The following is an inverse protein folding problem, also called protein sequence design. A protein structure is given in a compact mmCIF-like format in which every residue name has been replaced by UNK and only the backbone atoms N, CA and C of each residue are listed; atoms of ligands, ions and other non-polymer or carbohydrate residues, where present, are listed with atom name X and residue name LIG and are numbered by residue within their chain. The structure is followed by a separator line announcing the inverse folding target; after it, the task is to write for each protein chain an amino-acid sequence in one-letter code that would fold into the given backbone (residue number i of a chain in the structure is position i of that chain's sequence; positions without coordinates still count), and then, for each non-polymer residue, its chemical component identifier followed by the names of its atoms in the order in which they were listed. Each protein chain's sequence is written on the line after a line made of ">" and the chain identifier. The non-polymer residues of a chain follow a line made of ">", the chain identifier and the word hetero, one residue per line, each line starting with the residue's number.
data_IF_302497301859
#
_entry.id   IF_302497301859
#
_cell.length_a   1.000
_cell.length_b   1.000
_cell.length_c   1.000
_cell.angle_alpha   90.00
_cell.angle_beta   90.00
_cell.angle_gamma   90.00
#
_symmetry.space_group_name_H-M   'P 1'
#
loop_
_entity.id
_entity.type
_entity.pdbx_description
1 polymer ?
#
# COMPACT_ATOMS: atom_id res chain seq x y z
N UNK A 1 -58.67 24.76 32.48
CA UNK A 1 -57.32 23.69 33.02
C UNK A 1 -56.50 23.29 31.78
N UNK A 2 -55.51 24.01 31.65
CA UNK A 2 -53.60 23.73 31.75
C UNK A 2 -53.29 22.14 31.68
N UNK A 3 -52.83 22.34 30.05
CA UNK A 3 -51.05 22.04 29.40
C UNK A 3 -50.58 20.76 30.27
N UNK A 4 -50.00 20.34 28.62
CA UNK A 4 -48.70 20.14 28.48
C UNK A 4 -48.95 19.21 27.43
N UNK A 5 -48.18 19.44 25.99
CA UNK A 5 -47.26 19.79 25.64
C UNK A 5 -46.04 18.47 25.65
N UNK A 6 -45.83 18.41 24.21
CA UNK A 6 -44.30 18.22 23.75
C UNK A 6 -44.34 18.16 22.14
N UNK A 7 -43.43 19.34 21.90
CA UNK A 7 -43.23 19.59 20.56
C UNK A 7 -42.33 18.75 19.50
N UNK A 8 -42.29 18.99 18.79
CA UNK A 8 -41.69 18.75 17.49
C UNK A 8 -40.73 19.48 17.57
N UNK A 9 -39.15 18.34 17.33
CA UNK A 9 -37.98 18.71 16.51
C UNK A 9 -37.63 18.53 15.32
N UNK A 10 -37.96 19.06 14.05
CA UNK A 10 -37.66 19.24 12.88
C UNK A 10 -36.97 17.75 12.33
N UNK A 11 -36.94 16.76 11.82
CA UNK A 11 -35.94 16.23 10.78
C UNK A 11 -35.77 17.28 9.42
N UNK A 12 -35.08 17.79 9.12
CA UNK A 12 -34.85 18.32 8.42
C UNK A 12 -33.95 17.44 6.82
N UNK A 13 -35.17 17.31 5.66
CA UNK A 13 -34.73 16.58 4.80
C UNK A 13 -34.57 17.55 3.96
N UNK A 14 -33.19 16.85 3.04
CA UNK A 14 -32.22 17.56 2.07
C UNK A 14 -32.13 16.69 0.92
N UNK A 15 -32.87 16.80 -0.08
CA UNK A 15 -33.16 16.17 -1.42
C UNK A 15 -32.16 15.71 -1.73
N UNK A 16 -31.70 14.82 -2.69
CA UNK A 16 -31.00 14.46 -3.83
C UNK A 16 -30.58 15.37 -5.15
N UNK A 17 -29.56 15.72 -5.27
CA UNK A 17 -29.36 16.48 -6.32
C UNK A 17 -29.16 15.52 -7.46
N UNK A 18 -29.28 15.70 -8.33
CA UNK A 18 -29.69 15.46 -9.70
C UNK A 18 -28.28 15.90 -10.30
N UNK A 19 -27.56 15.12 -11.47
CA UNK A 19 -26.02 15.05 -12.20
C UNK A 19 -26.74 16.62 -13.49
N UNK A 20 -25.38 17.62 -12.96
CA UNK A 20 -25.69 18.73 -14.39
C UNK A 20 -24.96 17.83 -15.28
N UNK A 21 -25.55 17.72 -16.01
CA UNK A 21 -25.28 17.69 -17.81
C UNK A 21 -24.47 18.61 -18.51
N UNK A 22 -23.75 18.82 -18.59
CA UNK A 22 -22.62 20.55 -18.78
C UNK A 22 -22.74 19.48 -20.81
N UNK A 23 -23.38 20.50 -21.52
CA UNK A 23 -23.55 20.71 -22.81
C UNK A 23 -21.58 21.26 -23.43
N UNK A 24 -21.47 20.57 -24.53
CA UNK A 24 -20.10 21.22 -25.70
C UNK A 24 -20.27 21.75 -26.05
N UNK A 25 -19.64 23.83 -25.69
CA UNK A 25 -19.80 24.31 -27.01
C UNK A 25 -18.18 24.63 -27.25
N UNK A 26 -17.86 24.41 -28.81
CA UNK A 26 -16.61 24.32 -29.41
C UNK A 26 -16.10 26.28 -29.16
N UNK A 27 -14.97 26.10 -29.88
CA UNK A 27 -14.03 26.87 -30.67
C UNK A 27 -12.93 27.00 -30.14
N UNK A 28 -11.97 27.05 -31.65
CA UNK A 28 -10.79 26.78 -32.11
C UNK A 28 -9.47 27.52 -32.85
N UNK A 29 -8.50 26.75 -32.82
CA UNK A 29 -7.35 26.91 -33.41
C UNK A 29 -5.97 27.83 -32.66
N UNK A 30 -4.83 27.00 -32.63
CA UNK A 30 -4.04 26.92 -33.43
C UNK A 30 -3.25 26.15 -33.39
N UNK A 31 -2.86 25.15 -34.89
CA UNK A 31 -2.02 24.18 -34.77
C UNK A 31 -0.63 24.74 -35.02
N UNK A 32 0.75 23.91 -34.59
CA UNK A 32 1.90 23.69 -35.56
C UNK A 32 2.60 22.84 -34.40
N UNK A 33 3.38 22.11 -33.98
CA UNK A 33 3.18 20.41 -34.75
C UNK A 33 4.04 19.75 -33.93
N UNK A 34 3.49 18.59 -34.34
CA UNK A 34 3.91 17.43 -33.88
C UNK A 34 5.46 17.37 -35.00
N UNK A 35 6.89 16.72 -34.21
CA UNK A 35 7.58 15.88 -35.17
C UNK A 35 8.05 14.93 -34.55
N UNK A 36 7.65 13.53 -34.79
CA UNK A 36 8.38 12.28 -34.89
C UNK A 36 9.40 12.26 -35.76
N UNK A 37 10.56 11.68 -34.89
CA UNK A 37 11.81 11.60 -35.21
C UNK A 37 11.96 10.09 -35.48
N UNK A 38 11.71 8.90 -35.77
CA UNK A 38 12.13 7.97 -36.01
C UNK A 38 13.35 8.00 -36.79
N UNK A 39 14.46 7.30 -36.60
CA UNK A 39 15.76 7.59 -37.06
C UNK A 39 16.38 6.27 -36.54
N UNK A 40 16.53 5.29 -37.70
CA UNK A 40 17.47 4.37 -37.92
C UNK A 40 18.85 4.48 -37.75
N UNK A 41 19.52 3.67 -37.08
CA UNK A 41 21.11 3.14 -37.27
C UNK A 41 21.97 3.77 -38.69
N UNK A 42 22.55 4.51 -38.79
CA UNK A 42 23.94 4.72 -39.78
C UNK A 42 24.44 5.72 -39.29
N UNK A 43 26.04 5.51 -39.17
CA UNK A 43 27.21 6.42 -39.27
C UNK A 43 27.39 7.43 -38.60
N UNK A 44 28.21 7.44 -37.67
CA UNK A 44 29.87 8.42 -37.68
C UNK A 44 29.47 10.30 -37.89
N UNK A 45 29.56 11.02 -37.19
CA UNK A 45 30.41 12.10 -37.04
C UNK A 45 29.24 13.54 -36.27
N UNK A 46 29.13 13.63 -35.50
CA UNK A 46 28.48 14.84 -35.13
C UNK A 46 29.38 16.29 -34.84
N UNK A 47 29.36 17.17 -35.78
CA UNK A 47 30.01 18.60 -35.48
C UNK A 47 28.89 19.74 -34.84
N UNK A 48 29.12 19.99 -33.27
CA UNK A 48 28.51 20.91 -32.48
C UNK A 48 27.90 21.73 -33.40
N UNK A 49 26.84 22.67 -32.81
CA UNK A 49 26.39 24.09 -33.71
C UNK A 49 26.39 24.41 -32.15
N UNK A 50 27.41 25.63 -32.22
CA UNK A 50 27.39 26.35 -30.94
C UNK A 50 26.04 27.39 -31.16
N UNK A 51 25.18 27.81 -30.33
CA UNK A 51 24.16 29.05 -30.01
C UNK A 51 24.70 29.27 -28.22
N UNK A 52 25.12 30.10 -28.36
CA UNK A 52 26.18 30.75 -27.05
C UNK A 52 24.60 31.84 -26.35
N UNK A 53 24.71 31.47 -25.20
CA UNK A 53 23.71 32.50 -24.46
C UNK A 53 24.69 32.70 -23.11
N UNK A 54 24.87 34.27 -23.31
CA UNK A 54 25.73 34.76 -22.41
C UNK A 54 25.32 35.27 -20.73
N UNK A 55 25.54 34.29 -19.42
CA UNK A 55 25.32 34.60 -18.62
C UNK A 55 26.80 33.76 -17.33
N UNK A 56 27.15 35.01 -16.23
CA UNK A 56 28.13 34.76 -15.86
C UNK A 56 28.36 33.32 -14.90
N UNK A 57 28.87 32.19 -15.28
CA UNK A 57 29.45 31.00 -14.04
C UNK A 57 30.52 31.66 -13.97
N UNK A 58 30.72 31.78 -12.77
CA UNK A 58 32.07 31.89 -11.59
C UNK A 58 32.42 30.57 -11.62
N UNK A 59 33.68 30.32 -12.55
CA UNK A 59 34.01 28.68 -12.31
C UNK A 59 33.72 27.50 -11.32
N UNK A 60 32.83 26.98 -11.86
CA UNK A 60 32.37 25.62 -11.76
C UNK A 60 34.15 24.98 -12.17
N UNK A 61 34.46 24.23 -11.26
CA UNK A 61 35.98 23.59 -11.60
C UNK A 61 35.27 21.83 -12.42
N UNK A 62 35.70 21.56 -13.38
CA UNK A 62 35.54 20.57 -13.92
C UNK A 62 36.11 18.94 -13.40
N UNK A 63 35.69 18.76 -12.38
CA UNK A 63 35.85 17.31 -11.47
C UNK A 63 35.13 16.57 -12.62
N UNK A 64 36.01 15.86 -13.17
CA UNK A 64 35.84 14.19 -14.19
C UNK A 64 35.08 13.52 -13.42
N UNK A 65 34.22 13.08 -14.31
CA UNK A 65 33.28 11.41 -13.93
C UNK A 65 33.83 10.51 -12.77
N UNK A 66 35.41 10.33 -13.61
CA UNK A 66 36.40 9.69 -13.18
C UNK A 66 36.81 9.57 -11.45
N UNK A 67 37.03 11.13 -11.40
CA UNK A 67 37.35 11.75 -9.86
C UNK A 67 36.04 11.01 -8.96
N UNK A 68 34.79 11.52 -9.12
CA UNK A 68 33.65 11.55 -8.19
C UNK A 68 33.54 9.94 -8.18
N UNK A 69 33.63 8.99 -8.87
CA UNK A 69 34.08 7.66 -8.67
C UNK A 69 34.85 7.10 -8.11
N UNK A 70 36.52 7.93 -8.28
CA UNK A 70 37.45 7.30 -7.28
C UNK A 70 37.61 7.59 -6.05
N UNK A 71 36.27 8.81 -5.23
CA UNK A 71 36.57 9.09 -4.09
C UNK A 71 35.44 9.26 -3.54
N UNK A 72 34.43 8.47 -3.83
CA UNK A 72 33.08 7.81 -2.93
C UNK A 72 33.18 6.56 -2.17
N UNK A 73 34.37 7.43 -1.26
CA UNK A 73 34.64 6.15 0.06
C UNK A 73 32.69 6.21 0.70
N UNK A 74 31.36 5.40 0.25
CA UNK A 74 29.95 5.40 0.82
C UNK A 74 30.62 5.08 2.35
N UNK A 75 30.70 6.17 3.32
CA UNK A 75 30.47 5.70 4.50
C UNK A 75 28.80 5.19 4.22
N UNK A 76 28.65 4.25 4.76
CA UNK A 76 27.56 3.72 5.34
C UNK A 76 26.67 4.53 5.55
N UNK A 77 25.30 4.90 4.91
CA UNK A 77 24.35 5.30 6.03
C UNK A 77 24.35 5.69 7.24
N UNK A 78 24.83 6.89 8.26
CA UNK A 78 24.72 6.60 9.42
C UNK A 78 23.81 5.51 9.77
N UNK A 79 24.04 4.67 11.16
CA UNK A 79 22.88 3.97 11.29
C UNK A 79 21.70 4.45 11.99
N UNK A 80 20.48 4.25 11.36
CA UNK A 80 19.20 4.64 11.66
C UNK A 80 19.55 4.82 13.31
N UNK A 81 18.55 5.53 13.86
CA UNK A 81 18.50 5.69 15.38
C UNK A 81 17.81 4.44 16.32
N UNK A 82 18.83 3.85 16.82
CA UNK A 82 18.30 2.49 17.66
C UNK A 82 17.23 2.77 18.43
N UNK A 83 16.67 3.56 18.56
CA UNK A 83 15.54 4.35 18.93
C UNK A 83 14.00 4.57 18.09
N UNK A 84 12.79 4.39 18.47
CA UNK A 84 11.41 4.91 17.40
C UNK A 84 11.62 6.27 17.51
N UNK A 85 11.37 6.93 16.94
CA UNK A 85 11.45 8.96 16.50
C UNK A 85 10.20 8.84 16.72
N UNK A 86 8.96 7.77 17.27
CA UNK A 86 7.84 8.74 17.77
C UNK A 86 7.68 8.19 19.28
N UNK A 87 7.45 9.34 19.89
CA UNK A 87 7.51 9.11 21.35
C UNK A 87 6.72 8.38 21.94
N UNK A 88 6.05 8.33 23.40
CA UNK A 88 5.16 7.37 23.93
C UNK A 88 3.70 8.47 24.10
N UNK A 89 2.60 7.26 23.78
CA UNK A 89 1.25 8.01 24.44
C UNK A 89 1.87 9.41 25.20
N UNK A 90 1.97 8.96 26.28
CA UNK A 90 2.56 10.22 27.77
C UNK A 90 2.92 11.24 27.41
N UNK A 91 4.04 11.18 26.39
CA UNK A 91 4.88 12.18 25.88
C UNK A 91 3.96 13.20 24.77
N UNK A 92 2.73 12.13 23.64
CA UNK A 92 2.11 12.80 22.81
C UNK A 92 0.93 13.72 23.60
N UNK A 93 0.66 12.91 24.69
CA UNK A 93 -0.90 13.51 25.35
C UNK A 93 -0.26 14.66 25.80
N UNK A 94 0.70 15.36 26.35
CA UNK A 94 1.72 16.58 27.05
C UNK A 94 1.12 17.44 25.59
N UNK A 95 1.75 17.20 24.45
CA UNK A 95 1.90 17.74 23.58
C UNK A 95 0.86 19.04 23.32
N UNK A 96 0.79 19.86 22.16
CA UNK A 96 -0.61 20.57 21.78
C UNK A 96 -1.34 19.57 20.56
N UNK A 97 -2.28 19.75 20.49
CA UNK A 97 -2.89 19.56 19.07
C UNK A 97 -2.21 19.19 17.94
N UNK A 98 -1.60 20.93 17.80
CA UNK A 98 -0.68 21.52 16.90
C UNK A 98 0.49 20.54 16.74
N UNK A 99 1.06 20.63 17.86
CA UNK A 99 2.54 20.06 17.58
C UNK A 99 1.93 17.82 17.21
N UNK A 100 1.20 17.23 17.80
CA UNK A 100 0.39 15.83 17.13
C UNK A 100 0.34 16.19 15.69
N UNK A 101 -0.29 17.27 15.63
CA UNK A 101 -0.56 17.04 14.11
C UNK A 101 0.43 17.85 13.09
N UNK A 102 1.54 18.63 13.18
CA UNK A 102 2.86 18.26 12.76
C UNK A 102 3.26 17.44 13.18
N UNK A 103 3.79 16.91 13.88
CA UNK A 103 4.32 16.07 14.01
C UNK A 103 4.50 14.08 13.08
N UNK A 104 2.80 14.02 13.59
CA UNK A 104 2.03 13.06 12.35
C UNK A 104 2.79 12.98 11.14
N UNK A 105 2.15 14.02 10.32
CA UNK A 105 2.22 14.48 8.87
C UNK A 105 3.92 15.00 8.59
N UNK A 106 4.57 15.06 9.60
CA UNK A 106 6.15 15.03 9.32
C UNK A 106 6.59 13.75 8.99
N UNK A 107 6.25 13.36 9.87
CA UNK A 107 6.67 11.26 10.47
C UNK A 107 6.44 10.45 9.26
N UNK A 108 5.11 10.84 9.15
CA UNK A 108 4.34 9.46 7.99
C UNK A 108 4.97 9.76 6.39
N UNK A 109 5.43 11.10 6.01
CA UNK A 109 6.14 11.46 4.85
C UNK A 109 7.62 12.00 4.97
N UNK A 110 8.05 11.30 6.16
CA UNK A 110 9.48 10.92 6.14
C UNK A 110 10.06 10.07 5.80
N UNK A 111 10.73 9.55 4.48
CA UNK A 111 11.38 8.29 4.45
C UNK A 111 12.66 7.76 5.36
N UNK A 112 12.59 6.55 5.91
CA UNK A 112 13.24 6.00 6.57
C UNK A 112 14.07 4.37 5.87
N UNK A 113 14.22 4.71 5.02
CA UNK A 113 14.88 3.28 4.18
C UNK A 113 14.95 3.66 2.59
N UNK A 114 15.68 3.50 2.35
CA UNK A 114 15.99 3.89 0.90
C UNK A 114 15.82 2.71 -0.39
N UNK A 115 14.97 2.64 -1.00
CA UNK A 115 14.60 1.70 -2.07
C UNK A 115 15.12 2.14 -3.56
N UNK A 116 16.30 1.67 -4.24
CA UNK A 116 16.95 2.44 -5.41
C UNK A 116 15.88 1.90 -6.63
N UNK A 117 15.02 1.07 -6.32
CA UNK A 117 14.12 0.64 -7.58
C UNK A 117 12.98 0.42 -7.06
N UNK A 118 11.83 1.11 -7.47
CA UNK A 118 10.56 1.47 -6.88
C UNK A 118 9.67 1.47 -8.30
N UNK A 119 9.09 0.14 -8.07
CA UNK A 119 8.15 -0.29 -9.69
C UNK A 119 6.53 0.03 -9.28
N UNK A 120 6.27 0.55 -10.39
CA UNK A 120 4.31 0.80 -9.43
C UNK A 120 3.72 -0.54 -10.39
N UNK A 121 3.19 -1.56 -9.84
CA UNK A 121 2.35 -2.73 -10.01
C UNK A 121 0.75 -1.64 -9.59
N UNK A 122 -0.17 -2.62 -11.24
CA UNK A 122 -1.21 -2.06 -11.37
C UNK A 122 -1.20 -0.97 -12.11
N UNK A 123 -2.45 -0.30 -11.59
CA UNK A 123 -3.27 1.03 -12.39
C UNK A 123 -2.24 2.06 -11.99
N UNK A 124 -1.31 2.87 -12.93
CA UNK A 124 -1.00 4.02 -13.16
C UNK A 124 -1.57 4.84 -11.89
N UNK A 125 -2.91 4.67 -12.19
CA UNK A 125 -3.66 6.14 -11.50
C UNK A 125 -4.16 5.26 -9.97
N UNK A 126 -5.12 5.28 -9.42
CA UNK A 126 -5.94 4.22 -8.24
C UNK A 126 -6.07 3.34 -8.42
N UNK A 127 -5.57 2.42 -7.56
CA UNK A 127 -5.87 1.29 -7.28
C UNK A 127 -4.73 0.50 -7.63
N UNK A 128 -3.22 1.08 -8.33
CA UNK A 128 -2.14 0.70 -8.10
C UNK A 128 -1.50 0.90 -6.94
N UNK A 129 -0.72 0.01 -6.72
CA UNK A 129 0.91 0.36 -5.24
C UNK A 129 1.94 0.06 -5.72
N UNK A 130 3.24 0.53 -4.93
CA UNK A 130 4.39 0.59 -5.14
C UNK A 130 5.19 -0.71 -4.91
N UNK A 131 6.16 -1.59 -5.59
CA UNK A 131 6.71 -2.51 -4.84
C UNK A 131 8.22 -1.83 -4.89
N UNK A 132 9.01 -2.02 -3.88
CA UNK A 132 10.45 -1.76 -3.85
C UNK A 132 11.27 -3.63 -4.47
N UNK A 133 11.73 -2.84 -5.27
CA UNK A 133 12.31 -4.25 -6.32
C UNK A 133 14.06 -3.50 -6.24
N UNK A 134 14.54 -3.09 -5.13
CA UNK A 134 15.93 -3.37 -4.79
C UNK A 134 16.40 -4.68 -4.08
N UNK A 135 17.61 -4.60 -4.62
CA UNK A 135 18.13 -6.37 -4.49
C UNK A 135 18.07 -6.37 -3.32
N UNK A 136 17.81 -5.86 -2.23
CA UNK A 136 18.01 -5.93 -0.68
C UNK A 136 17.08 -6.37 -0.44
N UNK A 137 15.65 -6.33 -0.80
CA UNK A 137 14.22 -5.87 -0.37
C UNK A 137 13.63 -7.15 -1.57
N UNK A 138 13.88 -6.97 -2.38
CA UNK A 138 12.79 -7.77 -3.51
C UNK A 138 12.35 -9.26 -3.59
N UNK A 139 11.14 -9.43 -3.54
CA UNK A 139 10.80 -10.66 -3.78
C UNK A 139 11.52 -11.43 -4.31
N UNK A 140 11.69 -13.17 -3.88
CA UNK A 140 12.55 -14.00 -4.88
C UNK A 140 11.15 -14.46 -5.95
N UNK A 141 11.63 -13.88 -7.22
CA UNK A 141 10.73 -14.50 -8.59
C UNK A 141 11.07 -15.94 -8.52
N UNK A 142 9.59 -16.40 -8.75
CA UNK A 142 9.01 -17.96 -9.03
C UNK A 142 8.86 -18.78 -7.62
N UNK A 143 8.76 -17.81 -6.28
CA UNK A 143 9.20 -18.35 -5.01
C UNK A 143 8.58 -17.17 -3.86
N UNK A 144 7.89 -16.26 -4.39
CA UNK A 144 6.94 -15.35 -3.48
C UNK A 144 5.48 -15.31 -3.16
N UNK A 145 4.81 -14.63 -2.06
CA UNK A 145 3.81 -14.66 -1.68
C UNK A 145 3.21 -14.01 -1.56
N UNK A 146 2.14 -13.24 -2.02
CA UNK A 146 1.71 -11.75 -2.00
C UNK A 146 -0.29 -11.97 -1.36
N UNK A 147 -0.27 -11.20 -0.03
CA UNK A 147 -1.49 -11.02 0.58
C UNK A 147 -2.17 -9.70 0.59
N UNK A 148 -2.95 -9.53 -0.54
CA UNK A 148 -3.64 -8.24 -1.12
C UNK A 148 -5.22 -7.95 -0.81
N UNK A 149 -5.54 -7.29 0.56
CA UNK A 149 -6.44 -6.94 0.81
C UNK A 149 -7.06 -5.90 0.24
N UNK A 150 -8.19 -5.59 0.07
CA UNK A 150 -9.24 -4.71 -0.13
C UNK A 150 -9.14 -4.73 -1.48
N UNK A 151 -9.56 -5.45 -2.15
CA UNK A 151 -9.34 -5.29 -4.07
C UNK A 151 -10.21 -4.22 -4.99
N UNK A 152 -11.23 -4.35 -4.47
CA UNK A 152 -12.67 -3.98 -4.60
C UNK A 152 -12.72 -3.92 -6.33
N UNK A 153 -12.68 -5.22 -6.18
CA UNK A 153 -12.88 -5.44 -8.27
C UNK A 153 -11.54 -4.97 -9.07
N UNK A 154 -10.55 -4.42 -8.63
CA UNK A 154 -9.17 -4.18 -8.96
C UNK A 154 -8.35 -5.27 -9.15
N UNK A 155 -7.90 -6.06 -10.06
CA UNK A 155 -7.06 -7.44 -9.98
C UNK A 155 -5.48 -6.60 -10.42
N UNK A 156 -5.52 -5.47 -11.02
CA UNK A 156 -4.42 -4.88 -11.92
C UNK A 156 -3.14 -4.85 -10.62
N UNK A 157 -2.97 -4.90 -9.80
CA UNK A 157 -2.23 -4.80 -8.68
C UNK A 157 -1.55 -6.40 -9.02
N UNK A 158 -3.07 -7.09 -8.04
CA UNK A 158 -2.88 -8.51 -8.06
C UNK A 158 -2.28 -9.31 -9.30
N UNK A 159 -2.73 -8.94 -10.41
CA UNK A 159 -2.27 -9.53 -11.76
C UNK A 159 -0.55 -8.97 -12.35
N UNK A 160 -0.63 -7.76 -11.86
CA UNK A 160 1.42 -7.84 -12.06
C UNK A 160 2.23 -8.23 -11.28
N UNK A 161 1.80 -8.79 -10.03
CA UNK A 161 2.55 -9.45 -8.88
C UNK A 161 2.30 -10.69 -9.66
N UNK A 162 1.29 -11.60 -9.84
CA UNK A 162 1.16 -12.40 -10.58
C UNK A 162 2.36 -12.67 -11.69
N UNK A 163 2.42 -11.25 -12.77
CA UNK A 163 3.68 -11.49 -13.92
C UNK A 163 5.02 -11.09 -13.44
N UNK A 164 4.90 -10.73 -12.16
CA UNK A 164 6.54 -10.64 -11.53
C UNK A 164 6.56 -12.20 -10.85
N UNK A 165 5.86 -12.99 -11.02
CA UNK A 165 6.62 -14.45 -10.51
C UNK A 165 5.62 -14.96 -9.62
N UNK A 166 4.62 -14.34 -8.27
CA UNK A 166 4.33 -14.67 -7.29
C UNK A 166 2.75 -15.09 -7.23
N UNK A 167 2.60 -16.36 -6.47
CA UNK A 167 1.73 -16.43 -5.31
C UNK A 167 1.11 -15.42 -4.98
N UNK A 168 -0.12 -15.39 -5.39
CA UNK A 168 -1.20 -13.72 -4.66
C UNK A 168 -2.72 -14.39 -4.07
N UNK A 169 -2.84 -14.01 -3.03
CA UNK A 169 -4.07 -14.30 -2.36
C UNK A 169 -4.69 -13.03 -2.12
N UNK A 170 -5.70 -12.65 -3.02
CA UNK A 170 -6.75 -11.37 -3.08
C UNK A 170 -7.97 -11.40 -2.06
N UNK A 171 -8.28 -10.69 -1.11
CA UNK A 171 -8.85 -10.90 -0.32
C UNK A 171 -10.12 -9.54 -0.33
N UNK A 172 -11.32 -10.03 -0.52
CA UNK A 172 -12.40 -8.78 -0.11
C UNK A 172 -13.82 -9.39 -0.14
N UNK A 173 -14.62 -9.18 1.18
CA UNK A 173 -16.11 -9.57 1.18
C UNK A 173 -16.99 -9.10 1.33
N UNK A 174 -16.52 -7.53 0.39
CA UNK A 174 -17.62 -6.46 -0.27
C UNK A 174 -17.96 -6.64 -1.70
N UNK A 175 -17.18 -7.86 -2.66
CA UNK A 175 -17.18 -7.66 -3.97
C UNK A 175 -18.34 -8.47 -4.42
N UNK A 176 -19.22 -9.13 -3.85
CA UNK A 176 -20.17 -10.20 -4.06
C UNK A 176 -19.60 -11.19 -4.90
N UNK A 177 -18.90 -11.29 -4.87
CA UNK A 177 -17.78 -12.21 -6.05
C UNK A 177 -17.56 -14.03 -4.98
N UNK A 178 -18.10 -14.57 -5.69
CA UNK A 178 -17.50 -15.98 -5.16
C UNK A 178 -15.96 -16.24 -5.30
N UNK A 179 -15.18 -16.94 -4.15
CA UNK A 179 -13.79 -17.25 -4.27
C UNK A 179 -13.32 -18.04 -5.87
N UNK A 180 -12.61 -17.58 -5.96
CA UNK A 180 -12.39 -18.55 -7.15
C UNK A 180 -10.67 -17.87 -7.79
N UNK A 181 -10.31 -18.90 -8.87
CA UNK A 181 -8.90 -18.65 -9.25
C UNK A 181 -8.86 -17.59 -10.88
N UNK A 182 -8.13 -16.88 -10.84
CA UNK A 182 -8.21 -16.22 -12.31
C UNK A 182 -7.04 -16.21 -13.24
N UNK A 183 -5.86 -16.08 -12.57
CA UNK A 183 -4.45 -16.43 -13.16
C UNK A 183 -3.96 -17.40 -13.01
N UNK A 184 -4.20 -18.57 -12.49
CA UNK A 184 -3.47 -20.28 -12.07
C UNK A 184 -2.52 -19.55 -10.65
N UNK A 185 -2.71 -18.70 -10.62
CA UNK A 185 -1.39 -18.10 -9.27
C UNK A 185 -2.51 -17.36 -8.20
N UNK A 186 -3.44 -16.54 -8.75
CA UNK A 186 -4.06 -15.62 -8.80
C UNK A 186 -5.40 -16.30 -7.81
N UNK A 187 -5.56 -16.43 -6.50
CA UNK A 187 -6.59 -16.92 -5.74
C UNK A 187 -7.27 -15.96 -5.07
N UNK A 188 -8.58 -15.81 -5.43
CA UNK A 188 -9.50 -15.10 -5.27
C UNK A 188 -10.60 -15.37 -3.57
N UNK A 189 -10.26 -14.46 -2.80
CA UNK A 189 -11.21 -15.04 -1.68
C UNK A 189 -12.27 -13.84 -0.94
N UNK A 190 -13.58 -14.30 -0.50
CA UNK A 190 -14.72 -13.70 -0.61
C UNK A 190 -14.57 -13.11 0.96
N UNK A 191 -13.27 -13.41 1.98
CA UNK A 191 -13.01 -12.84 3.23
C UNK A 191 -12.59 -11.64 3.61
N UNK A 192 -12.38 -11.01 4.06
CA UNK A 192 -11.89 -9.33 4.98
C UNK A 192 -11.46 -10.04 5.97
N UNK A 193 -9.95 -8.86 6.05
CA UNK A 193 -9.21 -9.13 7.50
C UNK A 193 -10.23 -8.17 8.57
N UNK A 194 -9.58 -8.78 9.87
CA UNK A 194 -9.89 -7.76 10.82
C UNK A 194 -9.44 -8.18 12.43
N UNK A 195 -9.56 -7.24 12.93
CA UNK A 195 -8.57 -7.82 14.58
C UNK A 195 -9.56 -8.93 15.16
N UNK A 196 -10.53 -9.44 14.85
CA UNK A 196 -10.94 -10.68 15.22
C UNK A 196 -11.70 -11.53 14.29
N UNK A 197 -11.73 -12.75 14.62
CA UNK A 197 -12.41 -13.46 13.77
C UNK A 197 -14.16 -13.56 14.03
N UNK A 198 -15.07 -13.37 12.82
CA UNK A 198 -16.07 -13.91 12.68
C UNK A 198 -16.69 -13.10 11.65
N UNK A 199 -18.14 -13.29 11.81
CA UNK A 199 -19.15 -12.93 10.57
C UNK A 199 -19.77 -11.23 11.20
N UNK A 200 -19.31 -10.26 10.66
CA UNK A 200 -20.32 -8.60 10.80
C UNK A 200 -21.17 -8.68 9.20
N UNK A 201 -22.15 -7.84 9.84
CA UNK A 201 -23.38 -7.36 8.63
C UNK A 201 -23.14 -5.63 8.32
N UNK A 202 -22.49 -5.89 7.55
CA UNK A 202 -22.07 -4.58 6.80
C UNK A 202 -23.76 -3.87 5.87
N UNK A 203 -24.32 -2.77 6.67
CA UNK A 203 -25.38 -2.30 5.84
C UNK A 203 -25.56 -2.14 4.62
N UNK A 204 -24.30 -1.73 3.49
CA UNK A 204 -24.48 -1.40 2.31
C UNK A 204 -24.13 -3.06 1.29
N UNK A 205 -23.19 -4.03 1.79
CA UNK A 205 -22.55 -5.12 0.97
C UNK A 205 -23.19 -6.50 1.84
N UNK A 206 -23.11 -6.55 2.85
CA UNK A 206 -24.17 -7.50 3.78
C UNK A 206 -23.21 -8.01 4.54
N UNK A 207 -23.67 -9.67 5.01
CA UNK A 207 -22.85 -10.14 5.77
C UNK A 207 -20.90 -10.39 5.16
N UNK A 208 -20.23 -10.20 6.40
CA UNK A 208 -18.91 -10.32 5.66
C UNK A 208 -18.10 -10.72 6.56
N UNK A 209 -17.59 -12.13 6.20
CA UNK A 209 -16.72 -13.10 6.76
C UNK A 209 -15.35 -12.86 6.85
N UNK A 210 -15.29 -12.12 8.02
CA UNK A 210 -13.75 -11.58 8.41
C UNK A 210 -12.86 -12.44 9.25
N UNK A 211 -11.54 -12.24 9.17
CA UNK A 211 -10.60 -13.06 10.03
C UNK A 211 -9.67 -12.32 9.81
N UNK A 212 -8.63 -12.93 10.86
CA UNK A 212 -6.84 -11.84 11.50
C UNK A 212 -6.21 -12.69 10.38
N UNK A 213 -5.06 -11.55 10.31
CA UNK A 213 -3.91 -12.59 9.43
C UNK A 213 -3.49 -13.72 9.45
N UNK A 214 -3.43 -13.98 10.94
CA UNK A 214 -3.00 -15.31 11.31
C UNK A 214 -3.90 -16.41 11.01
N UNK A 215 -5.38 -16.13 10.83
CA UNK A 215 -6.51 -16.95 10.78
C UNK A 215 -6.08 -17.44 9.24
N UNK A 216 -5.59 -16.43 8.49
CA UNK A 216 -6.05 -16.52 7.11
C UNK A 216 -4.87 -17.22 6.49
N UNK A 217 -3.44 -16.87 7.31
CA UNK A 217 -2.46 -17.68 6.87
C UNK A 217 -2.50 -19.34 7.24
N UNK A 218 -3.07 -19.52 8.78
CA UNK A 218 -3.72 -20.77 8.51
C UNK A 218 -4.34 -21.59 8.16
N UNK A 219 -5.78 -21.11 7.48
CA UNK A 219 -6.79 -21.53 6.44
C UNK A 219 -6.05 -21.81 5.06
N UNK A 220 -4.82 -21.28 4.72
CA UNK A 220 -3.93 -21.13 3.41
C UNK A 220 -2.81 -21.89 3.56
N UNK A 221 -2.25 -22.42 4.99
CA UNK A 221 -1.12 -23.38 4.87
C UNK A 221 -0.30 -22.47 5.00
N UNK A 222 -0.04 -21.17 5.09
CA UNK A 222 1.18 -20.18 5.00
C UNK A 222 1.22 -19.21 6.16
N UNK A 223 1.78 -20.77 7.51
CA UNK A 223 2.17 -19.80 8.67
C UNK A 223 3.46 -19.56 8.26
N UNK A 224 4.04 -18.74 9.32
CA UNK A 224 5.47 -18.23 9.10
C UNK A 224 6.56 -19.17 8.83
N UNK A 225 6.19 -20.58 9.93
CA UNK A 225 6.84 -21.80 9.84
C UNK A 225 7.01 -22.81 8.39
N UNK A 226 5.34 -22.21 7.43
CA UNK A 226 5.50 -22.91 6.72
C UNK A 226 5.96 -22.40 4.94
N UNK A 227 5.42 -21.05 5.23
CA UNK A 227 5.55 -20.32 3.74
C UNK A 227 5.99 -18.84 4.21
N UNK A 228 7.03 -18.38 3.87
CA UNK A 228 7.30 -16.75 4.01
C UNK A 228 6.28 -15.98 3.52
N UNK A 229 6.00 -14.94 4.12
CA UNK A 229 5.19 -14.00 3.32
C UNK A 229 5.89 -12.84 2.70
N UNK A 230 6.29 -12.23 1.53
CA UNK A 230 7.39 -11.50 0.79
C UNK A 230 6.52 -10.43 1.10
N UNK A 231 4.62 -10.09 0.59
CA UNK A 231 4.36 -8.60 0.50
C UNK A 231 2.90 -9.21 0.92
N UNK A 232 2.33 -7.77 2.07
CA UNK A 232 1.48 -7.88 2.62
C UNK A 232 0.52 -5.98 1.92
N UNK A 233 -0.45 -6.41 1.35
CA UNK A 233 -0.83 -5.21 0.76
C UNK A 233 -2.35 -5.05 1.35
N UNK A 234 -2.46 -4.14 2.24
CA UNK A 234 -3.87 -3.53 3.09
C UNK A 234 -4.58 -2.28 2.75
N UNK A 235 -5.68 -2.37 2.08
CA UNK A 235 -6.30 -0.93 1.81
C UNK A 235 -7.88 -1.77 2.23
N UNK A 236 -8.43 -1.19 3.10
CA UNK A 236 -9.82 -2.33 4.04
C UNK A 236 -10.83 -1.10 4.18
N UNK A 237 -10.52 -0.09 3.77
CA UNK A 237 -11.57 1.54 4.43
C UNK A 237 -11.52 1.17 5.89
N UNK A 238 -10.99 1.68 6.53
CA UNK A 238 -10.84 1.59 8.16
C UNK A 238 -10.43 0.28 8.94
N UNK A 239 -10.45 -0.55 8.81
CA UNK A 239 -9.91 -2.13 9.60
C UNK A 239 -8.48 -2.15 9.75
N UNK A 240 -7.51 -1.44 8.87
CA UNK A 240 -6.05 -1.34 8.85
C UNK A 240 -5.80 -1.31 10.13
N UNK A 241 -6.12 -0.21 10.68
CA UNK A 241 -5.68 0.00 12.04
C UNK A 241 -5.40 -1.16 13.28
N UNK A 242 -6.31 -1.75 13.63
CA UNK A 242 -7.16 -2.78 14.26
C UNK A 242 -6.14 -4.17 14.12
N UNK A 243 -6.28 -4.19 12.40
CA UNK A 243 -6.23 -5.82 12.08
C UNK A 243 -4.16 -5.42 12.31
N UNK A 244 -3.82 -4.77 11.53
CA UNK A 244 -2.21 -4.76 12.01
C UNK A 244 -1.77 -4.29 12.99
N UNK A 245 -2.32 -3.34 13.98
CA UNK A 245 -1.95 -3.72 15.65
C UNK A 245 -1.75 -5.19 15.54
N UNK A 246 -2.88 -6.28 16.18
CA UNK A 246 -3.14 -7.31 15.75
C UNK A 246 -1.98 -8.38 15.41
N UNK A 247 -1.39 -8.14 14.22
CA UNK A 247 -1.15 -9.06 13.29
C UNK A 247 0.35 -8.57 13.41
N UNK A 248 0.69 -7.70 13.92
CA UNK A 248 2.28 -7.05 14.89
C UNK A 248 2.35 -7.95 15.74
N UNK A 249 1.58 -7.74 17.03
CA UNK A 249 1.25 -8.36 18.30
C UNK A 249 1.41 -9.89 17.83
N UNK A 250 0.96 -10.58 17.41
CA UNK A 250 0.74 -12.24 17.25
C UNK A 250 1.88 -12.78 16.40
N UNK A 251 2.47 -11.78 15.55
CA UNK A 251 3.60 -12.15 15.05
C UNK A 251 3.58 -12.78 13.63
N UNK A 252 2.33 -12.85 13.25
CA UNK A 252 2.10 -13.26 12.00
C UNK A 252 2.40 -11.98 10.58
N UNK A 253 3.03 -11.15 10.93
CA UNK A 253 4.02 -10.12 9.90
C UNK A 253 5.36 -10.39 10.46
N UNK A 254 6.11 -11.12 11.39
CA UNK A 254 7.29 -11.33 11.81
C UNK A 254 7.93 -11.79 9.83
N UNK A 255 7.63 -12.83 9.21
CA UNK A 255 8.45 -12.96 8.00
C UNK A 255 7.98 -11.93 6.71
N UNK A 256 7.26 -11.10 7.42
CA UNK A 256 6.68 -10.19 5.89
C UNK A 256 8.09 -9.19 5.67
N UNK A 257 8.60 -9.27 3.87
CA UNK A 257 9.90 -8.48 3.70
C UNK A 257 9.46 -7.60 3.51
N UNK A 258 7.68 -7.11 3.21
CA UNK A 258 7.56 -5.45 2.69
C UNK A 258 5.53 -5.70 3.12
N UNK A 259 5.11 -5.03 3.73
CA UNK A 259 3.75 -4.01 4.16
C UNK A 259 3.97 -2.95 3.66
N UNK A 260 2.89 -3.26 2.91
CA UNK A 260 2.19 -1.33 2.49
C UNK A 260 0.58 -1.56 2.65
N UNK A 261 0.14 -0.07 3.41
CA UNK A 261 -1.15 -0.26 4.05
C UNK A 261 -1.37 1.29 3.56
N UNK A 262 -3.10 1.54 3.30
CA UNK A 262 -3.63 2.83 3.65
C UNK A 262 -3.99 3.25 5.03
N UNK A 263 -3.85 4.52 5.68
CA UNK A 263 -3.90 4.91 6.76
C UNK A 263 -5.19 5.62 6.65
N UNK A 264 -6.56 5.57 7.14
CA UNK A 264 -7.60 6.90 7.30
C UNK A 264 -8.00 7.65 8.42
N UNK A 265 -7.01 8.63 8.89
CA UNK A 265 -6.76 9.27 10.30
C UNK A 265 -7.95 9.72 10.95
N UNK A 266 -8.83 10.15 9.38
CA UNK A 266 -10.36 10.29 10.54
C UNK A 266 -11.35 10.80 8.70
N UNK A 267 -12.23 9.73 9.35
CA UNK A 267 -13.58 10.40 7.91
C UNK A 267 -14.33 11.74 7.94
N UNK A 268 -14.00 12.92 8.85
CA UNK A 268 -14.24 14.07 8.76
C UNK A 268 -13.68 15.04 7.71
N UNK A 269 -14.45 15.57 7.03
CA UNK A 269 -13.77 17.18 6.55
C UNK A 269 -12.81 17.67 7.03
N UNK A 270 -12.57 18.19 8.21
CA UNK A 270 -11.94 18.57 8.82
C UNK A 270 -10.75 18.32 9.66
N UNK A 271 -10.03 18.79 10.41
CA UNK A 271 -8.81 17.90 11.38
C UNK A 271 -9.26 17.18 11.91
N UNK A 272 -8.50 15.81 12.05
CA UNK A 272 -8.48 14.86 12.84
C UNK A 272 -8.30 15.66 14.59
N UNK A 273 -8.95 14.87 15.50
CA UNK A 273 -8.20 15.20 16.77
C UNK A 273 -7.07 14.42 17.40
N UNK A 274 -6.81 15.09 18.12
CA UNK A 274 -5.51 14.42 18.68
C UNK A 274 -4.98 13.21 19.18
N UNK A 275 -6.59 12.43 19.98
CA UNK A 275 -6.71 11.23 20.00
C UNK A 275 -6.83 10.17 18.72
N UNK A 276 -7.36 10.93 17.97
CA UNK A 276 -6.71 10.25 16.17
C UNK A 276 -5.44 10.29 15.50
N UNK A 277 -4.64 11.28 15.33
CA UNK A 277 -3.34 11.27 15.79
C UNK A 277 -2.35 10.52 16.00
N UNK A 278 -2.85 10.57 17.40
CA UNK A 278 -2.03 9.70 18.71
C UNK A 278 -2.31 7.90 18.48
N UNK A 279 -3.79 7.80 17.54
CA UNK A 279 -3.58 6.43 18.03
C UNK A 279 -2.73 5.73 16.47
N UNK A 280 -2.33 6.78 15.25
CA UNK A 280 -2.29 6.44 14.06
C UNK A 280 -0.46 6.66 14.80
N UNK A 281 -0.15 6.98 15.52
CA UNK A 281 1.00 7.40 15.87
C UNK A 281 1.36 6.56 16.03
N UNK A 282 0.77 5.38 17.46
CA UNK A 282 0.84 4.46 17.97
C UNK A 282 0.95 3.35 16.83
N UNK A 283 0.16 2.92 15.89
CA UNK A 283 0.34 2.24 14.45
C UNK A 283 1.66 2.06 14.26
N UNK A 284 2.09 3.40 13.78
CA UNK A 284 3.43 3.84 12.72
C UNK A 284 4.53 3.46 14.04
N UNK A 285 4.62 3.44 15.37
CA UNK A 285 5.84 3.05 15.94
C UNK A 285 5.90 1.71 16.58
N UNK A 286 4.52 0.77 16.57
CA UNK A 286 4.44 -1.03 16.10
C UNK A 286 5.27 -0.98 15.08
N UNK A 287 4.63 -0.30 13.86
CA UNK A 287 5.00 -1.10 12.55
C UNK A 287 6.92 -0.43 12.43
N UNK A 288 7.57 0.51 12.91
CA UNK A 288 8.81 1.08 13.09
C UNK A 288 9.45 -0.13 14.34
N UNK A 289 9.23 -1.01 15.06
CA UNK A 289 9.56 -1.51 16.21
C UNK A 289 9.80 -2.85 15.68
N UNK A 290 8.67 -3.31 14.67
CA UNK A 290 8.75 -4.70 14.16
C UNK A 290 9.85 -4.80 13.19
N UNK A 291 10.34 -3.57 12.50
CA UNK A 291 11.60 -3.37 11.70
C UNK A 291 11.09 -3.08 10.00
N UNK A 292 9.73 -2.66 10.27
CA UNK A 292 9.34 -1.89 8.92
C UNK A 292 9.87 -0.56 9.08
N UNK A 293 10.39 -0.33 7.71
CA UNK A 293 10.56 1.37 7.72
C UNK A 293 10.23 2.37 6.30
N UNK A 294 9.84 3.27 6.23
CA UNK A 294 9.18 3.82 4.99
C UNK A 294 10.08 4.18 4.21
N UNK A 295 9.87 3.23 2.81
CA UNK A 295 10.55 4.46 1.74
C UNK A 295 9.99 5.10 1.37
N UNK A 296 8.78 4.93 1.21
CA UNK A 296 7.83 5.91 0.15
C UNK A 296 6.38 5.95 1.02
N UNK A 297 6.00 7.10 0.61
CA UNK A 297 4.53 7.09 1.58
C UNK A 297 3.28 8.18 -0.02
N UNK A 298 2.47 7.38 -0.17
CA UNK A 298 1.71 8.49 -1.51
C UNK A 298 0.41 9.19 -0.73
N UNK A 299 0.57 10.04 -0.76
CA UNK A 299 -0.58 11.21 -0.43
C UNK A 299 -1.61 11.10 -1.02
N UNK A 300 -3.06 10.69 -0.75
CA UNK A 300 -4.21 11.03 -1.67
C UNK A 300 -4.58 12.41 -1.55
N UNK A 301 -4.09 13.30 -2.21
CA UNK A 301 -4.26 14.86 -1.96
C UNK A 301 -5.65 15.45 -2.82
N UNK A 302 -6.19 14.50 -3.82
CA UNK A 302 -7.37 14.55 -4.80
C UNK A 302 -8.58 14.27 -4.08
N UNK A 303 -8.88 13.56 -3.02
CA UNK A 303 -9.61 13.02 -2.48
C UNK A 303 -10.18 13.18 -1.00
N UNK A 304 -8.99 13.22 -0.10
CA UNK A 304 -8.73 13.17 0.99
C UNK A 304 -7.76 14.72 1.75
N UNK A 305 -7.69 15.81 1.28
CA UNK A 305 -6.82 16.89 1.13
C UNK A 305 -8.25 17.45 2.28
N UNK A 306 -7.60 18.01 3.22
CA UNK A 306 -8.70 18.92 4.30
C UNK A 306 -7.56 19.99 4.47
N UNK A 307 -8.74 21.49 4.62
CA UNK A 307 -7.49 22.84 5.34
C UNK A 307 -7.54 22.78 7.11
N UNK A 308 -6.28 22.92 7.39
CA UNK A 308 -6.25 22.73 8.81
C UNK A 308 -6.83 24.09 9.66
N UNK A 309 -7.66 24.18 10.31
CA UNK A 309 -7.69 25.07 11.34
C UNK A 309 -6.71 25.49 12.56
N UNK A 310 -6.41 24.30 12.59
CA UNK A 310 -5.02 23.92 13.96
C UNK A 310 -4.21 25.06 13.69
N UNK A 311 -3.65 24.60 11.93
CA UNK A 311 -2.41 25.13 10.78
C UNK A 311 -2.97 26.02 10.53
N UNK A 312 -3.94 27.40 10.97
CA UNK A 312 -3.88 28.33 9.89
C UNK A 312 -3.85 27.96 8.23
N UNK A 313 -5.13 27.00 7.88
CA UNK A 313 -5.36 26.98 6.67
C UNK A 313 -4.27 26.18 5.69
N UNK A 314 -3.18 25.64 6.62
CA UNK A 314 -2.30 24.26 6.26
C UNK A 314 -2.86 23.55 5.05
N UNK A 315 -2.65 22.66 4.14
CA UNK A 315 -3.09 21.65 3.64
C UNK A 315 -2.55 20.63 4.19
N UNK A 316 -3.46 19.29 4.35
CA UNK A 316 -3.16 18.08 4.81
C UNK A 316 -4.05 17.10 4.29
N UNK A 317 -3.38 15.84 4.07
CA UNK A 317 -4.61 14.54 3.86
C UNK A 317 -4.50 13.95 4.97
N UNK A 318 -5.89 13.26 4.93
CA UNK A 318 -6.50 12.81 5.87
C UNK A 318 -6.36 11.06 5.59
N UNK A 319 -5.34 9.91 4.79
CA UNK A 319 -5.45 9.03 3.98
C UNK A 319 -3.97 9.33 3.29
N UNK A 320 -2.85 8.08 3.56
CA UNK A 320 -2.40 7.89 3.37
C UNK A 320 -1.82 6.29 2.84
N UNK A 321 -1.35 6.37 1.42
CA UNK A 321 -0.75 4.95 1.07
C UNK A 321 1.04 4.75 1.98
N UNK A 322 1.09 4.07 2.53
CA UNK A 322 2.35 3.75 3.23
C UNK A 322 3.48 2.29 2.98
N UNK A 323 4.58 2.60 2.42
CA UNK A 323 5.30 1.46 1.97
C UNK A 323 6.43 1.09 2.58
N UNK A 324 6.76 -0.04 3.05
CA UNK A 324 7.60 -0.17 3.79
C UNK A 324 8.42 -0.97 3.39
N UNK A 325 9.83 -1.67 4.00
CA UNK A 325 10.93 -2.69 4.03
C UNK A 325 11.04 -3.07 5.05
N UNK A 326 11.05 -4.65 5.47
CA UNK A 326 11.24 -4.67 6.89
C UNK A 326 12.91 -4.49 6.94
N UNK A 327 13.97 -4.37 7.23
CA UNK A 327 15.09 -4.02 7.77
C UNK A 327 15.84 -5.72 8.31
N UNK A 328 15.16 -6.22 9.07
CA UNK A 328 15.15 -7.34 9.79
C UNK A 328 15.69 -8.64 8.75
N UNK A 329 14.78 -8.09 7.26
CA UNK A 329 14.47 -9.41 6.34
C UNK A 329 15.00 -8.81 4.98
N UNK A 330 16.52 -9.07 5.17
CA UNK A 330 17.42 -8.48 3.70
C UNK A 330 17.89 -9.73 2.90
N UNK A 331 18.01 -9.24 1.91
CA UNK A 331 18.56 -10.79 0.76
C UNK A 331 19.91 -10.26 1.15
N UNK A 332 20.64 -11.27 1.31
CA UNK A 332 21.95 -11.61 1.36
C UNK A 332 23.19 -11.35 0.00
N UNK A 333 23.85 -10.03 -0.05
CA UNK A 333 24.34 -10.20 -1.65
C UNK A 333 25.86 -10.70 -1.90
N UNK A 334 25.46 -12.01 -1.85
CA UNK A 334 26.79 -12.78 -1.64
C UNK A 334 26.77 -14.38 -2.36
N UNK A 335 26.18 -14.59 -3.59
CA UNK A 335 27.07 -15.94 -4.12
C UNK A 335 26.03 -15.81 -5.23
N UNK A 336 26.50 -16.43 -6.42
CA UNK A 336 25.68 -16.87 -8.07
C UNK A 336 24.69 -17.26 -7.07
N UNK A 337 23.63 -17.90 -8.19
CA UNK A 337 22.11 -18.35 -7.70
C UNK A 337 22.47 -20.09 -7.73
N UNK A 338 23.65 -20.38 -6.89
CA UNK A 338 24.17 -21.65 -6.17
C UNK A 338 23.82 -21.20 -4.66
N UNK A 339 22.33 -21.82 -4.47
CA UNK A 339 21.84 -21.95 -2.91
C UNK A 339 22.21 -22.91 -2.29
N UNK A 340 22.51 -22.51 -1.07
CA UNK A 340 22.63 -24.27 -0.11
C UNK A 340 21.53 -25.21 -0.69
N UNK A 341 21.35 -26.41 -0.64
CA UNK A 341 20.41 -27.27 -0.97
C UNK A 341 19.17 -27.74 -0.17
N UNK A 342 19.19 -27.16 0.76
CA UNK A 342 18.10 -26.86 2.13
C UNK A 342 17.08 -25.63 1.79
N UNK A 343 17.01 -24.97 0.66
CA UNK A 343 16.25 -23.69 -0.10
C UNK A 343 15.99 -23.64 -0.95
N UNK A 344 16.33 -24.86 -1.88
CA UNK A 344 16.25 -24.93 -3.93
C UNK A 344 14.65 -24.46 -3.83
N UNK A 345 14.17 -23.26 -5.14
CA UNK A 345 12.77 -22.90 -5.37
C UNK A 345 12.46 -23.83 -5.44
N UNK A 346 10.93 -23.72 -4.87
CA UNK A 346 9.78 -25.21 -5.10
C UNK A 346 9.56 -26.05 -5.66
N UNK A 347 10.37 -27.08 -5.91
CA UNK A 347 9.83 -27.96 -7.23
C UNK A 347 8.60 -27.80 -7.76
N UNK A 348 8.00 -27.96 -8.81
CA UNK A 348 7.57 -28.66 -9.46
C UNK A 348 6.32 -29.31 -8.90
N UNK A 349 6.81 -30.26 -8.28
CA UNK A 349 5.76 -31.19 -7.54
C UNK A 349 5.28 -30.05 -6.09
N UNK A 350 6.09 -29.23 -5.56
CA UNK A 350 5.75 -28.74 -4.57
C UNK A 350 4.91 -27.72 -5.14
N UNK A 351 5.06 -26.96 -5.95
CA UNK A 351 4.10 -25.97 -6.57
C UNK A 351 2.58 -26.26 -6.70
N UNK A 352 2.74 -27.94 -7.62
CA UNK A 352 1.31 -28.24 -8.02
C UNK A 352 0.49 -28.71 -6.84
N UNK A 353 1.25 -29.31 -5.37
CA UNK A 353 0.18 -29.79 -3.94
C UNK A 353 0.30 -28.52 -3.62
N UNK A 354 0.83 -27.11 -3.28
CA UNK A 354 0.25 -26.35 -2.91
C UNK A 354 -1.49 -25.70 -3.64
N UNK A 355 -1.18 -25.87 -4.95
CA UNK A 355 -2.34 -25.36 -6.01
C UNK A 355 -3.74 -26.19 -5.77
N UNK A 356 -2.82 -27.53 -5.40
CA UNK A 356 -3.98 -28.52 -5.06
C UNK A 356 -4.92 -28.35 -3.48
N UNK A 357 -3.65 -27.79 -2.59
CA UNK A 357 -4.39 -27.32 -1.33
C UNK A 357 -5.14 -26.27 -1.81
N UNK A 358 -4.55 -24.97 -2.16
CA UNK A 358 -5.92 -23.80 -2.43
C UNK A 358 -6.82 -24.38 -2.82
N UNK A 359 -6.85 -25.04 -3.71
CA UNK A 359 -8.11 -25.19 -5.01
C UNK A 359 -9.10 -26.25 -3.85
N UNK A 360 -8.84 -27.05 -3.10
CA UNK A 360 -9.60 -26.99 -1.50
C UNK A 360 -10.42 -26.55 -0.95
N UNK A 361 -9.01 -24.98 -0.43
CA UNK A 361 -9.50 -24.21 0.33
C UNK A 361 -10.68 -23.45 -0.88
N UNK A 362 -10.88 -22.96 -1.53
CA UNK A 362 -11.50 -22.19 -2.62
C UNK A 362 -12.90 -23.33 -2.82
N UNK A 363 -12.92 -24.38 -2.81
CA UNK A 363 -14.20 -25.54 -3.33
C UNK A 363 -14.76 -25.55 -1.38
N UNK A 364 -14.37 -25.33 -0.59
CA UNK A 364 -14.83 -25.06 1.00
C UNK A 364 -15.68 -24.01 1.08
N UNK A 365 -14.47 -22.65 0.81
CA UNK A 365 -15.34 -21.20 0.81
C UNK A 365 -16.47 -21.42 -0.44
N UNK A 366 -16.13 -21.44 -1.40
CA UNK A 366 -17.53 -21.40 -1.57
C UNK A 366 -18.20 -22.43 -1.89
N UNK A 367 -18.69 -23.77 -0.66
CA UNK A 367 -20.07 -23.75 -0.18
C UNK A 367 -20.76 -22.84 0.97
N UNK A 368 -19.38 -22.62 1.62
CA UNK A 368 -20.08 -21.39 2.63
C UNK A 368 -20.81 -20.33 1.85
N UNK A 369 -19.71 -19.85 1.16
CA UNK A 369 -20.63 -18.69 0.44
C UNK A 369 -22.04 -18.86 -0.28
N UNK A 370 -22.41 -20.13 -0.67
CA UNK A 370 -23.89 -20.49 -1.22
C UNK A 370 -24.61 -20.34 -0.23
N UNK A 371 -23.92 -20.71 1.00
CA UNK A 371 -24.93 -21.33 2.30
C UNK A 371 -25.51 -19.89 3.16
N UNK A 372 -24.56 -18.86 2.85
CA UNK A 372 -24.50 -17.53 3.41
C UNK A 372 -25.52 -16.55 2.44
N UNK A 373 -26.01 -17.31 1.41
CA UNK A 373 -26.96 -16.61 0.61
C UNK A 373 -26.49 -15.88 -0.38
N UNK A 374 -25.25 -15.52 -0.55
CA UNK A 374 -24.76 -14.48 -1.38
C UNK A 374 -24.79 -14.72 -2.37
N UNK A 375 -25.32 -13.95 -3.25
CA UNK A 375 -25.85 -14.25 -4.34
C UNK A 375 -24.36 -14.30 -5.61
N UNK A 376 -24.11 -15.26 -6.42
CA UNK A 376 -23.06 -14.93 -7.99
C UNK A 376 -23.57 -14.29 -8.64
N UNK A 377 -22.35 -13.09 -8.72
CA UNK A 377 -22.87 -12.28 -9.69
C UNK A 377 -21.89 -12.91 -11.08
N UNK A 378 -21.91 -13.34 -11.89
CA UNK A 378 -21.15 -13.54 -13.02
C UNK A 378 -20.95 -12.61 -13.61
N UNK A 379 -19.78 -11.46 -14.00
CA UNK A 379 -19.24 -10.90 -14.72
C UNK A 379 -18.65 -11.19 -15.74
#
# INVERSE_FOLDING_TARGET
>A
MSTNSKEQKAVTFIPAMRKPKCLFLLLPCLAIGSFILYTRYSGQNWTELNIGIRGSAKECGSISRQEIRANRTEAPPPPLPDVNPIPSDEVLDQMSHKEVQDFYHRYINSPQATCSSVIRMGKVTDGGWELCDDPLYKPIKGDCLVYSYGINFDFSYDQDMVSYGCDVHAFDPSMKTAPNVYQGNLYFHATGVAAKNGTVNNPTTGWWQLYTIAEHRKQHHHLPNQRQLDIVKMDVEGYEHESLMLALDDGSLDDVRQLAFETHVTWSATDPSKEEYIKYLGLLRNVYDHGFRIYLTHRNYVWSAFESVINKGRKFTKCHEIHTVNIKLKNTPSQPQTRPESLSFASEAQKQKEHQLQMKVIESELVEYKNLGLRYSPR
#
